data_IF_821135501115
#
_entry.id   IF_821135501115
#
_cell.length_a   1.000
_cell.length_b   1.000
_cell.length_c   1.000
_cell.angle_alpha   90.00
_cell.angle_beta   90.00
_cell.angle_gamma   90.00
#
_symmetry.space_group_name_H-M   'P 1'
#
loop_
_entity.id
_entity.type
_entity.pdbx_description
1 polymer ?
#
# COMPACT_ATOMS: atom_id res chain seq x y z
N UNK A 1 10.08 40.04 47.11
CA UNK A 1 9.27 38.87 46.72
C UNK A 1 9.10 39.34 45.32
N UNK A 2 9.56 39.23 44.13
CA UNK A 2 9.36 39.57 42.91
C UNK A 2 10.22 38.39 42.01
N UNK A 3 10.59 37.07 42.19
CA UNK A 3 10.99 36.40 41.60
C UNK A 3 10.19 34.85 41.39
N UNK A 4 9.04 34.53 41.97
CA UNK A 4 8.00 33.75 41.33
C UNK A 4 7.05 33.61 40.82
N UNK A 5 6.83 34.78 40.16
CA UNK A 5 5.68 34.83 39.24
C UNK A 5 6.42 34.73 37.28
N UNK A 6 7.81 34.97 37.61
CA UNK A 6 8.31 34.75 35.80
C UNK A 6 8.82 33.71 35.77
N UNK A 7 9.09 32.39 36.88
CA UNK A 7 8.74 30.81 36.44
C UNK A 7 7.91 29.96 36.24
N UNK A 8 6.88 30.68 37.00
CA UNK A 8 5.40 29.21 36.36
C UNK A 8 4.65 30.13 35.34
N UNK A 9 5.30 31.54 34.64
CA UNK A 9 5.11 31.81 33.37
C UNK A 9 5.61 31.59 32.23
N UNK A 10 7.27 31.11 32.47
CA UNK A 10 8.17 30.37 31.64
C UNK A 10 7.84 28.67 31.29
N UNK A 11 7.39 28.20 32.50
CA UNK A 11 6.74 26.68 33.13
C UNK A 11 5.64 26.55 32.60
N UNK A 12 4.69 27.42 32.28
CA UNK A 12 3.31 27.80 31.30
C UNK A 12 3.35 27.48 30.17
N UNK A 13 4.34 28.26 29.62
CA UNK A 13 4.33 28.12 28.02
C UNK A 13 5.14 26.74 27.51
N UNK A 14 6.08 26.03 27.74
CA UNK A 14 6.76 24.99 27.49
C UNK A 14 5.68 23.79 28.13
N UNK A 15 4.99 23.47 29.03
CA UNK A 15 3.82 22.97 29.13
C UNK A 15 2.94 22.90 28.35
N UNK A 16 2.71 23.83 28.01
CA UNK A 16 1.81 24.14 26.64
C UNK A 16 2.24 23.48 24.95
N UNK A 17 3.31 23.97 24.63
CA UNK A 17 3.85 23.04 23.99
C UNK A 17 4.25 22.03 23.68
N UNK A 18 4.87 20.99 25.04
CA UNK A 18 4.89 20.18 25.02
C UNK A 18 3.80 19.47 25.01
N UNK A 19 2.38 19.76 25.57
CA UNK A 19 0.64 19.27 25.34
C UNK A 19 0.93 18.94 23.90
N UNK A 20 0.74 20.22 23.38
CA UNK A 20 0.60 20.44 21.88
C UNK A 20 1.56 19.55 21.04
N UNK A 21 2.57 19.68 21.05
CA UNK A 21 3.40 18.17 20.30
C UNK A 21 2.89 17.02 20.65
N UNK A 22 2.84 16.19 21.72
CA UNK A 22 1.67 15.47 22.41
C UNK A 22 0.56 14.47 21.74
N UNK A 23 0.11 15.59 21.96
CA UNK A 23 -1.58 15.88 20.91
C UNK A 23 -1.03 15.61 19.29
N UNK A 24 -0.42 16.39 18.53
CA UNK A 24 0.26 15.83 17.10
C UNK A 24 0.62 14.62 16.93
N UNK A 25 1.58 13.92 17.82
CA UNK A 25 2.05 12.61 17.54
C UNK A 25 1.22 11.77 18.19
N UNK A 26 -0.24 12.05 18.71
CA UNK A 26 -1.15 11.07 18.73
C UNK A 26 -2.36 11.26 17.54
N UNK A 27 -2.09 12.22 16.72
CA UNK A 27 -3.15 12.05 16.00
C UNK A 27 -2.95 11.08 14.83
N UNK A 28 -1.47 10.71 14.37
CA UNK A 28 -1.45 9.56 13.46
C UNK A 28 -1.69 7.91 14.32
N UNK A 29 -2.40 8.03 15.41
CA UNK A 29 -2.89 6.99 16.09
C UNK A 29 -4.39 6.52 16.32
N UNK A 30 -5.18 7.40 15.42
CA UNK A 30 -6.41 7.39 15.20
C UNK A 30 -6.53 7.88 13.85
N UNK A 31 -5.84 7.28 13.21
CA UNK A 31 -6.16 7.57 11.25
C UNK A 31 -6.77 5.73 10.99
N UNK A 32 -8.26 5.75 11.28
CA UNK A 32 -9.15 4.97 11.07
C UNK A 32 -8.65 4.48 9.58
N UNK A 33 -8.34 3.65 9.06
CA UNK A 33 -7.83 3.01 7.47
C UNK A 33 -9.33 2.73 7.57
N UNK A 34 -9.86 3.70 6.78
CA UNK A 34 -11.02 3.85 6.02
C UNK A 34 -10.74 2.98 4.73
N UNK A 35 -11.10 1.18 5.03
CA UNK A 35 -11.09 0.52 3.42
C UNK A 35 -11.96 1.19 2.81
N UNK A 36 -11.36 2.42 1.90
CA UNK A 36 -11.83 2.41 0.50
C UNK A 36 -11.80 2.18 -0.68
N UNK A 37 -11.10 0.86 -0.64
CA UNK A 37 -10.61 -0.62 -1.70
C UNK A 37 -12.00 -1.60 -1.52
N UNK A 38 -11.87 -1.52 -3.14
CA UNK A 38 -12.65 -2.67 -3.41
C UNK A 38 -12.57 -4.28 -2.48
N UNK A 39 -12.93 -4.87 -2.42
CA UNK A 39 -12.97 -6.40 -1.75
C UNK A 39 -14.32 -7.16 -2.30
N UNK A 40 -13.24 -8.05 -2.90
CA UNK A 40 -14.48 -9.69 -3.37
C UNK A 40 -15.02 -9.98 -2.74
N UNK A 41 -16.28 -10.17 -2.14
CA UNK A 41 -16.83 -10.41 -1.39
C UNK A 41 -17.60 -11.67 -1.73
N UNK A 42 -17.85 -12.42 -3.12
CA UNK A 42 -18.50 -13.33 -3.63
C UNK A 42 -17.83 -13.35 -5.04
N UNK A 43 -17.98 -14.83 -5.42
CA UNK A 43 -17.64 -15.01 -6.87
C UNK A 43 -18.43 -16.56 -7.30
N UNK A 44 -18.56 -16.37 -8.11
CA UNK A 44 -19.28 -17.63 -9.19
C UNK A 44 -18.06 -17.73 -10.65
N UNK A 45 -17.87 -19.30 -10.46
CA UNK A 45 -17.71 -19.96 -8.75
C UNK A 45 -17.28 -19.72 -8.11
N UNK A 46 -17.37 -20.40 -6.69
CA UNK A 46 -16.92 -20.31 -5.61
C UNK A 46 -15.29 -20.41 -5.77
N UNK A 47 -14.91 -19.49 -4.56
CA UNK A 47 -13.44 -19.80 -4.41
C UNK A 47 -13.40 -21.33 -4.00
N UNK A 48 -12.17 -21.91 -4.00
CA UNK A 48 -11.86 -23.32 -4.11
C UNK A 48 -13.22 -23.89 -3.98
N UNK A 49 -14.35 -23.73 -4.98
CA UNK A 49 -15.49 -24.78 -5.09
C UNK A 49 -15.10 -25.60 -6.30
N UNK A 50 -15.63 -26.92 -6.66
CA UNK A 50 -15.84 -27.76 -6.96
C UNK A 50 -16.72 -28.22 -7.84
N UNK A 51 -16.89 -28.30 -9.00
CA UNK A 51 -18.73 -27.66 -10.17
C UNK A 51 -18.24 -28.82 -10.88
N UNK A 52 -19.37 -29.53 -11.04
CA UNK A 52 -19.51 -30.43 -12.33
C UNK A 52 -19.72 -30.35 -13.56
N UNK A 53 -20.07 -29.38 -13.80
CA UNK A 53 -20.26 -28.69 -15.26
C UNK A 53 -19.79 -27.26 -15.60
N UNK A 54 -18.80 -26.92 -16.75
CA UNK A 54 -17.77 -25.91 -16.70
C UNK A 54 -19.54 -24.58 -16.46
N UNK A 55 -18.95 -23.36 -16.06
CA UNK A 55 -20.14 -22.41 -15.57
C UNK A 55 -20.31 -21.62 -16.88
N UNK A 56 -22.04 -21.03 -17.29
CA UNK A 56 -21.43 -19.95 -18.34
C UNK A 56 -21.03 -18.72 -18.51
N UNK A 57 -20.86 -18.38 -17.35
CA UNK A 57 -20.49 -16.85 -17.03
C UNK A 57 -19.35 -17.37 -15.84
N UNK A 58 -18.75 -16.42 -15.19
CA UNK A 58 -17.64 -15.89 -14.33
C UNK A 58 -17.92 -14.88 -14.02
N UNK A 59 -18.68 -14.58 -12.57
CA UNK A 59 -18.94 -13.67 -11.61
C UNK A 59 -18.20 -13.21 -10.52
N UNK A 60 -17.82 -12.02 -10.63
CA UNK A 60 -17.02 -11.42 -9.36
C UNK A 60 -17.41 -10.35 -8.56
N UNK A 61 -18.47 -10.43 -7.05
CA UNK A 61 -19.34 -9.63 -7.00
C UNK A 61 -18.47 -8.76 -5.90
N UNK A 62 -18.56 -7.55 -5.49
CA UNK A 62 -17.61 -6.78 -4.65
C UNK A 62 -18.49 -5.76 -4.01
N UNK A 63 -17.96 -5.36 -2.70
CA UNK A 63 -18.69 -4.64 -1.77
C UNK A 63 -18.61 -3.51 -2.16
N UNK A 64 -18.33 -2.70 -3.16
CA UNK A 64 -18.67 -0.98 -3.27
C UNK A 64 -18.34 -1.79 -5.32
N UNK A 65 -19.23 -0.70 -6.28
CA UNK A 65 -18.78 -0.99 -8.00
C UNK A 65 -17.30 -0.13 -8.31
N UNK A 66 -16.73 -1.60 -8.89
CA UNK A 66 -15.47 -1.13 -9.73
C UNK A 66 -15.57 -0.67 -11.12
N UNK A 67 -14.62 -0.06 -11.79
CA UNK A 67 -14.83 0.33 -12.86
C UNK A 67 -14.46 -0.63 -13.90
N UNK A 68 -15.03 -1.08 -14.65
CA UNK A 68 -15.19 -2.39 -15.66
C UNK A 68 -14.32 -1.90 -16.48
N UNK A 69 -13.99 -0.90 -17.51
CA UNK A 69 -12.75 -0.72 -17.91
C UNK A 69 -11.98 -1.39 -17.95
N UNK A 70 -11.58 -1.14 -16.39
CA UNK A 70 -10.41 -1.42 -15.97
C UNK A 70 -9.88 -2.82 -14.83
N UNK A 71 -11.21 -3.92 -15.08
CA UNK A 71 -11.05 -4.98 -14.85
C UNK A 71 -10.79 -6.19 -15.47
N UNK A 72 -10.03 -7.09 -15.00
CA UNK A 72 -9.44 -8.58 -16.31
C UNK A 72 -9.37 -9.25 -15.45
N UNK A 73 -9.52 -10.24 -16.08
CA UNK A 73 -9.65 -11.81 -15.24
C UNK A 73 -8.59 -12.61 -16.09
N UNK A 74 -7.37 -13.03 -15.50
CA UNK A 74 -6.05 -13.95 -16.27
C UNK A 74 -6.68 -15.15 -15.79
N UNK A 75 -6.99 -16.08 -16.64
CA UNK A 75 -7.07 -17.62 -16.56
C UNK A 75 -5.82 -18.53 -16.56
N UNK A 76 -5.49 -19.38 -15.79
CA UNK A 76 -4.55 -20.18 -15.71
C UNK A 76 -4.84 -21.49 -15.36
N UNK A 77 -4.28 -22.64 -16.21
CA UNK A 77 -4.61 -24.35 -16.10
C UNK A 77 -4.02 -24.71 -14.62
N UNK A 78 -4.23 -25.96 -14.44
CA UNK A 78 -3.77 -26.93 -13.22
C UNK A 78 -2.03 -26.66 -13.24
N UNK A 79 -1.54 -26.47 -14.17
CA UNK A 79 -0.15 -26.31 -13.95
C UNK A 79 0.65 -24.95 -14.34
N UNK A 80 -0.16 -23.82 -13.77
CA UNK A 80 0.11 -22.24 -14.20
C UNK A 80 0.56 -21.87 -15.12
N UNK A 81 0.19 -22.82 -16.38
CA UNK A 81 -0.11 -21.89 -17.81
C UNK A 81 -0.83 -21.09 -17.94
N UNK A 82 -0.79 -20.00 -18.44
CA UNK A 82 -1.60 -19.13 -19.03
C UNK A 82 -2.42 -19.40 -19.80
N UNK A 83 -3.79 -19.87 -19.87
CA UNK A 83 -4.67 -19.60 -20.97
C UNK A 83 -5.19 -18.74 -21.50
N UNK A 84 -5.45 -17.45 -21.23
CA UNK A 84 -6.28 -15.92 -21.49
C UNK A 84 -6.48 -14.89 -20.54
N UNK A 85 -6.32 -13.93 -20.84
CA UNK A 85 -6.74 -12.65 -20.47
C UNK A 85 -8.31 -12.23 -20.86
N UNK A 86 -9.07 -12.33 -20.14
CA UNK A 86 -10.90 -12.38 -20.39
C UNK A 86 -11.60 -10.93 -19.92
N UNK A 87 -11.91 -9.85 -20.57
CA UNK A 87 -12.78 -8.90 -20.47
C UNK A 87 -13.47 -8.83 -20.13
N UNK A 88 -14.56 -8.42 -19.26
CA UNK A 88 -15.43 -8.52 -18.56
C UNK A 88 -16.75 -7.80 -19.86
N UNK A 89 -18.07 -8.36 -19.83
CA UNK A 89 -18.60 -8.27 -20.12
C UNK A 89 -19.91 -7.12 -19.91
N UNK A 90 -19.94 -7.04 -18.26
CA UNK A 90 -20.53 -5.81 -17.47
C UNK A 90 -19.74 -4.51 -18.41
N UNK A 91 -20.18 -3.02 -18.17
CA UNK A 91 -20.05 -2.43 -18.74
C UNK A 91 -20.36 -1.10 -17.67
N UNK A 92 -19.34 -0.31 -17.67
CA UNK A 92 -19.35 1.03 -16.74
C UNK A 92 -18.67 0.68 -14.87
N UNK A 93 -19.35 1.54 -14.05
CA UNK A 93 -19.28 0.89 -12.19
C UNK A 93 -20.81 0.21 -11.97
N UNK A 94 -19.87 -0.80 -11.68
CA UNK A 94 -20.66 -1.94 -10.98
C UNK A 94 -19.93 -2.86 -9.80
N UNK A 95 -21.09 -3.22 -8.96
CA UNK A 95 -20.55 -4.31 -8.36
C UNK A 95 -20.50 -5.86 -8.40
N UNK A 96 -20.86 -6.05 -9.47
CA UNK A 96 -20.96 -7.41 -10.09
C UNK A 96 -20.47 -7.04 -11.52
N UNK A 97 -18.73 -7.66 -11.58
CA UNK A 97 -18.68 -7.88 -13.04
C UNK A 97 -18.45 -9.07 -13.05
N UNK A 98 -18.93 -9.51 -14.73
CA UNK A 98 -19.23 -10.73 -15.10
C UNK A 98 -18.12 -10.77 -16.48
N UNK A 99 -17.64 -12.36 -16.52
CA UNK A 99 -16.95 -12.46 -17.94
C UNK A 99 -17.51 -13.48 -18.38
N UNK A 100 -16.45 -14.05 -19.83
CA UNK A 100 -17.38 -15.16 -20.71
C UNK A 100 -16.81 -16.47 -19.74
N UNK A 101 -16.80 -17.91 -19.65
CA UNK A 101 -16.26 -18.77 -19.21
C UNK A 101 -15.94 -19.48 -20.45
N UNK A 102 -15.59 -19.33 -21.72
CA UNK A 102 -15.47 -20.30 -22.34
C UNK A 102 -14.54 -21.00 -22.95
N UNK A 103 -13.52 -20.50 -21.62
CA UNK A 103 -11.70 -20.75 -21.66
C UNK A 103 -11.56 -21.88 -20.47
N UNK A 104 -12.92 -22.10 -20.00
CA UNK A 104 -12.51 -22.85 -18.21
C UNK A 104 -12.01 -24.05 -19.56
N UNK A 105 -11.15 -24.54 -18.80
CA UNK A 105 -10.57 -26.19 -18.80
C UNK A 105 -11.25 -27.26 -17.56
N UNK A 106 -11.54 -28.32 -17.61
CA UNK A 106 -11.39 -29.06 -17.22
C UNK A 106 -9.77 -29.51 -15.71
N UNK A 107 -10.85 -29.82 -14.81
CA UNK A 107 -9.51 -29.60 -13.50
C UNK A 107 -9.61 -28.36 -12.71
N UNK A 108 -8.46 -28.27 -12.11
CA UNK A 108 -8.43 -26.84 -11.42
C UNK A 108 -8.40 -25.71 -12.59
N UNK A 109 -8.64 -24.82 -12.49
CA UNK A 109 -8.36 -23.68 -13.33
C UNK A 109 -8.18 -22.50 -11.66
N UNK A 110 -7.48 -21.25 -12.22
CA UNK A 110 -6.95 -19.99 -11.37
C UNK A 110 -7.06 -19.43 -11.62
N UNK A 111 -7.82 -18.26 -11.28
CA UNK A 111 -8.49 -16.79 -11.49
C UNK A 111 -7.75 -15.87 -11.28
N UNK A 112 -6.62 -15.18 -11.62
CA UNK A 112 -6.30 -14.05 -11.09
C UNK A 112 -7.30 -12.82 -11.75
N UNK A 113 -7.59 -11.84 -10.96
CA UNK A 113 -8.41 -10.85 -11.32
C UNK A 113 -7.45 -9.65 -10.61
N UNK A 114 -7.96 -8.56 -11.24
CA UNK A 114 -7.33 -6.99 -11.27
C UNK A 114 -8.67 -6.02 -11.36
N UNK A 115 -8.66 -5.07 -10.30
CA UNK A 115 -9.86 -3.71 -10.81
C UNK A 115 -9.54 -2.30 -10.36
N UNK A 116 -10.14 -1.46 -10.41
CA UNK A 116 -9.87 0.01 -10.17
C UNK A 116 -11.50 -0.09 -9.19
N UNK A 117 -11.19 0.28 -8.12
CA UNK A 117 -11.51 0.53 -6.92
C UNK A 117 -12.68 2.18 -7.09
N UNK A 118 -13.72 2.36 -6.71
CA UNK A 118 -14.14 4.09 -6.73
C UNK A 118 -12.58 5.06 -6.32
N UNK A 119 -11.94 4.75 -5.50
CA UNK A 119 -11.24 5.72 -5.06
C UNK A 119 -9.88 5.60 -6.02
N UNK A 120 -9.71 5.04 -7.09
CA UNK A 120 -8.99 4.99 -8.28
C UNK A 120 -7.90 3.89 -7.77
N UNK A 121 -7.35 3.62 -6.55
CA UNK A 121 -6.74 2.38 -6.05
C UNK A 121 -6.98 1.35 -6.83
N UNK A 122 -6.22 0.02 -7.53
CA UNK A 122 -5.98 -1.06 -7.87
C UNK A 122 -6.07 -1.35 -7.05
N UNK A 123 -7.00 -3.04 -7.04
CA UNK A 123 -6.84 -4.41 -6.36
C UNK A 123 -6.69 -5.13 -7.29
N UNK A 124 -6.55 -6.75 -6.90
CA UNK A 124 -6.24 -7.75 -7.63
C UNK A 124 -6.02 -9.07 -6.23
N UNK A 125 -6.10 -10.10 -6.39
CA UNK A 125 -6.40 -11.08 -6.21
C UNK A 125 -6.47 -12.81 -6.89
N UNK A 126 -5.74 -13.94 -6.31
CA UNK A 126 -6.45 -14.91 -7.21
C UNK A 126 -6.51 -15.50 -6.76
N UNK A 127 -7.50 -16.51 -7.25
CA UNK A 127 -8.40 -17.78 -6.55
C UNK A 127 -8.09 -18.55 -7.36
N UNK A 128 -8.97 -20.08 -7.08
CA UNK A 128 -8.69 -21.15 -7.46
C UNK A 128 -10.51 -22.03 -7.51
N UNK A 129 -10.92 -22.52 -8.57
CA UNK A 129 -12.03 -23.63 -8.35
C UNK A 129 -11.79 -24.75 -9.46
N UNK A 130 -12.34 -25.83 -9.35
CA UNK A 130 -12.22 -27.08 -10.33
C UNK A 130 -13.46 -27.29 -10.76
N UNK A 131 -13.30 -27.75 -11.99
CA UNK A 131 -14.51 -28.67 -12.70
C UNK A 131 -14.33 -29.87 -13.04
N UNK A 132 -15.16 -30.91 -12.73
CA UNK A 132 -14.68 -32.11 -12.17
C UNK A 132 -14.17 -32.74 -10.92
N UNK A 133 -12.72 -32.72 -11.47
CA UNK A 133 -11.86 -33.02 -10.65
C UNK A 133 -10.51 -32.28 -10.04
N UNK A 134 -10.11 -32.33 -8.88
CA UNK A 134 -9.15 -31.08 -8.15
C UNK A 134 -7.85 -31.69 -8.62
N UNK A 135 -7.10 -31.24 -9.98
CA UNK A 135 -6.09 -31.54 -10.15
C UNK A 135 -4.73 -30.99 -9.85
N UNK A 136 -4.74 -29.79 -9.19
CA UNK A 136 -3.75 -28.99 -9.06
C UNK A 136 -4.25 -28.55 -7.25
N UNK A 137 -3.43 -28.58 -6.52
CA UNK A 137 -3.41 -27.80 -5.56
C UNK A 137 -2.53 -26.50 -4.77
N UNK A 138 -2.76 -25.36 -5.02
CA UNK A 138 -2.15 -23.99 -4.89
C UNK A 138 -1.27 -23.74 -5.62
N UNK A 139 -1.19 -23.77 -6.99
CA UNK A 139 -0.63 -22.76 -8.05
C UNK A 139 -0.15 -21.33 -7.76
N UNK A 140 0.90 -20.99 -6.99
CA UNK A 140 1.61 -19.77 -6.98
C UNK A 140 1.59 -19.12 -8.15
N UNK A 141 1.23 -17.96 -8.28
CA UNK A 141 0.95 -17.72 -9.45
C UNK A 141 2.01 -16.18 -9.19
N UNK A 142 2.30 -15.71 -8.04
CA UNK A 142 3.03 -14.39 -7.34
C UNK A 142 3.92 -14.61 -8.01
N UNK A 143 4.75 -13.23 -8.53
CA UNK A 143 5.65 -13.16 -8.90
C UNK A 143 6.76 -13.10 -7.33
N UNK A 144 7.86 -13.49 -7.70
CA UNK A 144 8.77 -12.95 -6.14
C UNK A 144 8.82 -11.62 -5.58
N UNK A 145 8.88 -11.73 -4.33
CA UNK A 145 8.57 -10.24 -3.54
C UNK A 145 9.63 -9.27 -4.25
N UNK A 146 10.67 -9.49 -4.42
CA UNK A 146 11.80 -9.08 -4.66
C UNK A 146 11.76 -8.55 -6.34
N UNK A 147 10.68 -9.36 -6.84
CA UNK A 147 10.88 -8.78 -8.07
C UNK A 147 9.63 -7.37 -8.26
N UNK A 148 9.24 -7.38 -7.77
CA UNK A 148 7.61 -6.50 -7.20
C UNK A 148 8.41 -5.14 -7.20
N UNK A 149 7.70 -4.47 -8.00
CA UNK A 149 8.34 -2.69 -7.76
C UNK A 149 7.94 -2.02 -6.77
N UNK A 150 7.00 -2.46 -6.33
CA UNK A 150 6.53 -1.97 -4.88
C UNK A 150 7.61 -2.17 -3.69
N UNK A 151 8.34 -3.50 -3.83
CA UNK A 151 9.32 -3.89 -2.80
C UNK A 151 10.09 -3.09 -2.65
N UNK A 152 10.45 -2.44 -4.00
CA UNK A 152 12.40 -1.75 -4.20
C UNK A 152 11.67 -0.61 -3.79
N UNK A 153 10.38 0.40 -3.91
CA UNK A 153 9.92 1.58 -3.79
C UNK A 153 9.84 1.96 -1.92
N UNK A 154 9.30 0.74 -1.58
CA UNK A 154 9.28 0.54 0.08
C UNK A 154 10.44 0.69 0.98
N UNK A 155 11.70 0.01 -0.17
CA UNK A 155 13.21 -0.36 1.00
C UNK A 155 13.80 1.13 0.37
N UNK A 156 13.79 1.60 -0.60
CA UNK A 156 14.32 3.71 -0.54
C UNK A 156 13.34 3.86 0.47
N UNK A 157 12.02 4.37 0.19
CA UNK A 157 11.66 4.83 0.73
C UNK A 157 11.91 4.85 2.56
N UNK A 158 12.08 3.81 3.22
CA UNK A 158 12.49 3.23 4.59
C UNK A 158 13.85 3.96 4.96
N UNK A 159 14.39 3.55 3.82
CA UNK A 159 16.18 3.99 3.75
C UNK A 159 16.25 5.95 4.06
N UNK A 160 15.17 6.30 3.55
CA UNK A 160 15.40 7.76 3.15
C UNK A 160 14.85 8.31 4.75
N UNK A 161 14.05 8.14 4.59
CA UNK A 161 13.15 8.38 5.99
C UNK A 161 13.81 8.00 7.33
N UNK A 162 14.74 6.86 7.40
CA UNK A 162 15.30 6.56 8.81
C UNK A 162 16.79 7.64 8.69
N UNK A 163 17.10 7.61 7.44
CA UNK A 163 18.39 8.44 6.89
C UNK A 163 17.46 9.97 7.69
N UNK A 164 16.94 10.44 7.45
CA UNK A 164 16.06 11.57 7.93
C UNK A 164 16.16 11.68 9.03
N UNK A 165 15.59 11.08 9.60
CA UNK A 165 15.28 10.61 11.10
C UNK A 165 16.73 11.00 12.33
N UNK A 166 17.54 10.19 11.50
CA UNK A 166 18.90 9.77 11.71
C UNK A 166 19.50 11.31 12.19
N UNK A 167 19.71 12.35 11.15
CA UNK A 167 20.15 13.43 10.53
C UNK A 167 19.48 14.66 11.89
N UNK A 168 18.27 14.52 12.18
CA UNK A 168 17.16 15.24 12.39
C UNK A 168 17.71 15.16 14.21
N UNK A 169 18.27 14.14 14.53
CA UNK A 169 18.51 13.28 16.06
C UNK A 169 20.05 13.71 16.04
N UNK A 170 20.94 13.41 15.13
CA UNK A 170 22.20 13.97 15.53
C UNK A 170 22.11 15.43 15.96
N UNK A 171 21.42 16.16 14.86
CA UNK A 171 21.18 17.92 14.91
C UNK A 171 21.07 18.02 16.07
N UNK A 172 19.77 17.71 16.90
CA UNK A 172 19.30 17.91 18.13
C UNK A 172 20.02 17.65 19.13
N UNK A 173 21.05 16.49 19.32
CA UNK A 173 21.81 16.06 20.35
C UNK A 173 22.85 17.08 20.39
N UNK A 174 23.64 17.59 18.87
CA UNK A 174 24.61 18.84 18.73
C UNK A 174 23.81 20.12 19.11
N UNK A 175 23.02 20.38 19.37
CA UNK A 175 22.00 21.51 19.74
C UNK A 175 22.57 21.59 21.26
N UNK A 176 21.82 20.17 21.98
CA UNK A 176 21.65 19.92 23.20
C UNK A 176 23.97 20.25 24.02
N UNK A 177 24.08 19.59 23.66
CA UNK A 177 25.47 19.15 23.82
C UNK A 177 26.52 20.88 24.05
N UNK A 178 26.18 21.57 22.54
CA UNK A 178 26.68 22.90 22.81
C UNK A 178 26.47 23.48 23.69
N UNK A 179 24.81 23.51 24.35
CA UNK A 179 24.08 24.83 24.96
C UNK A 179 24.91 24.20 26.81
N UNK A 180 24.92 23.00 26.97
CA UNK A 180 25.62 22.10 28.23
C UNK A 180 27.69 22.17 27.90
N UNK A 181 28.35 22.74 27.21
CA UNK A 181 29.48 22.83 26.63
C UNK A 181 30.09 21.78 26.97
N UNK A 182 29.38 20.69 25.93
CA UNK A 182 30.37 19.03 25.85
C UNK A 182 30.51 18.72 24.50
N UNK A 183 31.32 18.54 24.13
CA UNK A 183 32.07 17.68 22.56
C UNK A 183 31.04 17.52 21.73
N UNK A 184 31.29 18.45 20.76
CA UNK A 184 29.91 18.26 19.70
C UNK A 184 29.96 17.40 18.64
N UNK A 185 29.71 16.34 17.79
CA UNK A 185 29.85 15.55 16.62
C UNK A 185 30.53 16.37 15.46
N UNK A 186 31.46 16.68 15.20
CA UNK A 186 32.24 16.95 13.68
C UNK A 186 32.13 16.48 12.86
N UNK A 187 30.55 15.66 12.57
CA UNK A 187 30.42 14.59 11.58
C UNK A 187 29.61 15.39 10.41
N UNK A 188 28.94 16.34 11.23
CA UNK A 188 27.55 17.18 10.93
C UNK A 188 28.31 18.06 9.48
N UNK A 189 27.64 18.12 8.43
CA UNK A 189 27.91 19.12 7.83
C UNK A 189 27.42 20.55 8.34
N UNK A 190 28.28 21.93 7.83
CA UNK A 190 27.63 23.05 8.09
C UNK A 190 26.59 23.25 8.16
N UNK A 191 25.25 24.08 9.35
CA UNK A 191 24.25 23.82 9.12
C UNK A 191 23.22 24.18 8.16
N UNK A 192 23.92 24.90 7.06
CA UNK A 192 23.15 25.03 5.57
C UNK A 192 23.49 23.87 5.06
N UNK A 193 24.46 22.92 5.15
CA UNK A 193 24.20 21.46 5.00
C UNK A 193 23.17 20.62 4.74
N UNK A 194 22.89 20.54 6.42
CA UNK A 194 22.10 19.83 6.89
C UNK A 194 20.83 19.79 6.61
N UNK A 195 20.30 21.20 6.47
CA UNK A 195 19.18 22.07 5.36
C UNK A 195 18.90 21.23 3.96
N UNK A 196 20.42 21.68 3.29
CA UNK A 196 20.36 20.67 2.23
C UNK A 196 20.05 19.47 1.84
N UNK A 197 20.05 18.68 2.62
CA UNK A 197 20.18 17.42 2.78
C UNK A 197 18.64 16.83 3.51
N UNK A 198 18.33 17.61 4.17
CA UNK A 198 16.83 17.39 4.80
C UNK A 198 16.13 17.76 3.77
N UNK A 199 16.05 18.91 3.07
CA UNK A 199 15.28 19.26 2.18
C UNK A 199 15.35 18.43 0.65
N UNK A 200 16.15 17.53 0.13
CA UNK A 200 16.26 16.73 -0.74
C UNK A 200 15.92 15.34 -0.13
N UNK A 201 16.08 14.73 0.72
CA UNK A 201 15.56 13.90 1.26
C UNK A 201 14.07 13.89 1.49
N UNK A 202 13.31 15.17 2.02
CA UNK A 202 12.06 15.14 1.55
C UNK A 202 11.07 15.47 0.18
N UNK A 203 12.15 15.94 -1.03
CA UNK A 203 12.16 15.86 -2.43
C UNK A 203 11.97 14.46 -2.76
N UNK A 204 13.00 13.75 -2.33
CA UNK A 204 12.85 11.99 -2.74
C UNK A 204 12.03 11.47 -2.49
N UNK A 205 11.71 11.57 -1.14
CA UNK A 205 10.39 10.93 -0.75
C UNK A 205 9.23 11.22 -1.26
N UNK A 206 8.87 12.60 -1.77
CA UNK A 206 8.21 12.87 -2.49
C UNK A 206 7.69 12.73 -3.68
N UNK A 207 8.97 12.50 -4.60
CA UNK A 207 9.13 11.70 -5.58
C UNK A 207 8.81 10.22 -5.94
N UNK A 208 9.33 9.63 -4.95
CA UNK A 208 8.90 8.15 -4.79
C UNK A 208 7.32 7.71 -4.44
N UNK A 209 7.15 8.73 -3.82
CA UNK A 209 5.78 9.38 -3.23
C UNK A 209 4.99 8.57 -4.70
N UNK A 210 5.11 9.64 -5.79
CA UNK A 210 4.65 10.35 -6.54
C UNK A 210 4.39 9.05 -7.89
N UNK A 211 6.10 8.46 -7.98
CA UNK A 211 6.12 7.30 -8.93
C UNK A 211 5.36 5.86 -8.18
N UNK A 212 5.36 5.80 -6.99
CA UNK A 212 4.41 4.81 -6.49
C UNK A 212 2.98 4.70 -6.53
N UNK A 213 2.16 6.14 -6.70
CA UNK A 213 1.19 6.48 -7.25
C UNK A 213 1.10 6.35 -8.38
N UNK A 214 1.53 6.87 -9.20
CA UNK A 214 1.94 6.60 -10.28
C UNK A 214 1.42 5.44 -11.28
N UNK A 215 2.22 4.73 -10.47
CA UNK A 215 2.33 3.61 -11.12
C UNK A 215 1.30 2.66 -10.95
N UNK A 216 0.44 2.75 -9.91
CA UNK A 216 -0.50 1.83 -9.68
C UNK A 216 -1.71 2.31 -10.20
N UNK A 217 -1.64 3.58 -11.44
CA UNK A 217 -2.67 4.01 -12.58
C UNK A 217 -2.04 3.65 -13.43
N UNK A 218 -0.99 2.85 -13.87
CA UNK A 218 -0.64 2.79 -15.60
C UNK A 218 -0.30 1.19 -15.67
N UNK A 219 -0.25 0.21 -14.72
CA UNK A 219 -0.35 -1.48 -14.47
C UNK A 219 -1.68 -1.98 -14.25
#
# INVERSE_FOLDING_TARGET
MKGGVSVLKIMSKHSATLVIMFLITLLPIFQYQASAHATLEKSTPQQQGVIKHKPETIKLEFNEPVNTKYSSVTLFDDKGKKIKDLKPITTGWSQTVVFSSEQIVNGTNTIEWHTVSADGHEVGDTFEFSVGKVTAKDVDTSSPFYEQSKFWFGLLRYVTEGATFLLIGLFWLNGIAKKRGLRQFNVLPKQSGIAWIMAMSVLVSLVVYMMTVSYTHLT
#
